data_IF_738193824040
#
_entry.id   IF_738193824040
#
_cell.length_a   1.000
_cell.length_b   1.000
_cell.length_c   1.000
_cell.angle_alpha   90.00
_cell.angle_beta   90.00
_cell.angle_gamma   90.00
#
_symmetry.space_group_name_H-M   'P 1'
#
loop_
_entity.id
_entity.type
_entity.pdbx_description
1 polymer ?
#
# COMPACT_ATOMS: atom_id res chain seq x y z
N UNK A 1 -17.97 -5.12 17.75
CA UNK A 1 -17.56 -3.54 18.54
C UNK A 1 -18.32 -2.71 17.55
N UNK A 2 -17.91 -2.78 16.25
CA UNK A 2 -18.80 -1.67 14.93
C UNK A 2 -20.43 -1.78 15.12
N UNK A 3 -20.44 -2.93 14.72
CA UNK A 3 -21.95 -3.36 14.58
C UNK A 3 -22.83 -2.70 16.12
N UNK A 4 -22.06 -3.06 17.15
CA UNK A 4 -22.75 -2.36 18.58
C UNK A 4 -22.81 -1.34 18.85
N UNK A 5 -21.69 -0.12 18.24
CA UNK A 5 -21.75 1.19 17.73
C UNK A 5 -22.70 1.48 17.59
N UNK A 6 -23.13 1.20 16.35
CA UNK A 6 -24.05 1.39 15.74
C UNK A 6 -25.35 1.32 16.17
N UNK A 7 -25.44 -0.13 16.84
CA UNK A 7 -26.52 -0.31 17.58
C UNK A 7 -27.52 0.51 18.52
N UNK A 8 -26.13 0.83 19.26
CA UNK A 8 -25.86 1.76 20.31
C UNK A 8 -26.87 3.10 20.01
N UNK A 9 -26.15 3.90 18.71
CA UNK A 9 -26.28 5.08 18.25
C UNK A 9 -27.45 5.20 18.46
N UNK A 10 -28.11 3.81 17.36
CA UNK A 10 -29.86 4.28 16.68
C UNK A 10 -30.32 3.96 18.32
N UNK A 11 -30.26 3.19 19.16
CA UNK A 11 -30.95 3.19 20.52
C UNK A 11 -31.09 4.50 21.52
N UNK A 12 -30.17 5.15 21.37
CA UNK A 12 -29.76 6.51 21.90
C UNK A 12 -30.62 7.79 21.64
N UNK A 13 -30.72 7.24 20.01
CA UNK A 13 -31.51 8.33 19.38
C UNK A 13 -33.29 7.84 19.05
N UNK A 14 -33.33 6.91 19.70
CA UNK A 14 -34.84 6.61 19.13
C UNK A 14 -34.95 5.89 17.91
N UNK A 15 -33.63 5.22 17.00
CA UNK A 15 -33.96 5.34 16.07
C UNK A 15 -34.34 3.76 15.37
N UNK A 16 -34.71 3.20 14.58
CA UNK A 16 -33.97 2.04 13.86
C UNK A 16 -32.69 1.52 13.60
N UNK A 17 -31.93 0.87 13.79
CA UNK A 17 -30.36 0.44 13.51
C UNK A 17 -30.80 0.07 12.30
N UNK A 18 -29.58 0.33 11.24
CA UNK A 18 -29.21 0.06 9.71
C UNK A 18 -27.58 0.05 9.97
N UNK A 19 -27.48 -1.37 9.20
CA UNK A 19 -26.29 -1.70 9.01
C UNK A 19 -25.99 -2.36 7.99
N UNK A 20 -25.26 -1.30 7.07
CA UNK A 20 -25.29 -1.35 5.15
C UNK A 20 -23.76 -2.76 5.15
N UNK A 21 -24.24 -3.22 4.17
CA UNK A 21 -23.36 -3.80 4.48
C UNK A 21 -21.73 -3.75 3.86
N UNK A 22 -21.25 -4.21 4.32
CA UNK A 22 -19.54 -3.62 4.48
C UNK A 22 -19.14 -4.44 3.45
N UNK A 23 -18.20 -3.53 2.00
CA UNK A 23 -17.80 -3.83 0.65
C UNK A 23 -16.62 -4.92 1.00
N UNK A 24 -16.69 -6.16 0.53
CA UNK A 24 -15.87 -7.06 0.48
C UNK A 24 -14.38 -6.38 -0.21
N UNK A 25 -13.50 -5.91 0.54
CA UNK A 25 -12.51 -5.78 -0.09
C UNK A 25 -11.69 -6.85 -1.74
N UNK A 26 -11.48 -5.75 -2.47
CA UNK A 26 -11.20 -6.64 -3.78
C UNK A 26 -9.92 -7.15 -3.50
N UNK A 27 -9.84 -8.31 -4.54
CA UNK A 27 -8.60 -9.31 -4.46
C UNK A 27 -7.30 -8.46 -4.57
N UNK A 28 -6.22 -8.82 -4.50
CA UNK A 28 -4.57 -8.06 -4.98
C UNK A 28 -4.76 -8.57 -6.22
N UNK A 29 -4.44 -7.92 -6.95
CA UNK A 29 -4.20 -8.67 -8.43
C UNK A 29 -3.15 -9.66 -8.65
N UNK A 30 -3.96 -10.54 -9.36
CA UNK A 30 -3.28 -12.15 -9.67
C UNK A 30 -1.95 -11.92 -10.24
N UNK A 31 -1.13 -12.70 -10.05
CA UNK A 31 0.85 -12.69 -10.38
C UNK A 31 0.69 -12.39 -11.65
N UNK A 32 0.20 -13.16 -12.39
CA UNK A 32 -0.11 -13.24 -13.97
C UNK A 32 -0.39 -12.01 -14.50
N UNK A 33 -1.58 -10.71 -13.87
CA UNK A 33 -1.73 -9.94 -14.40
C UNK A 33 -1.09 -8.09 -13.64
N UNK A 34 -0.06 -8.82 -12.66
CA UNK A 34 1.54 -8.24 -12.41
C UNK A 34 2.41 -8.44 -13.38
N UNK A 35 2.68 -9.51 -13.55
CA UNK A 35 3.78 -10.14 -14.34
C UNK A 35 4.33 -9.26 -15.32
N UNK A 36 5.32 -8.22 -15.96
CA UNK A 36 5.48 -7.64 -16.79
C UNK A 36 6.92 -8.96 -18.05
N UNK A 37 6.19 -8.93 -18.94
CA UNK A 37 7.43 -9.98 -19.89
C UNK A 37 8.80 -9.17 -19.88
N UNK A 38 9.82 -9.34 -19.55
CA UNK A 38 11.19 -8.68 -19.92
C UNK A 38 11.64 -9.21 -21.71
N UNK A 39 12.66 -7.76 -22.17
CA UNK A 39 12.27 -7.92 -23.45
C UNK A 39 13.87 -8.94 -23.68
N UNK A 40 13.87 -10.00 -24.65
CA UNK A 40 15.08 -10.43 -24.76
C UNK A 40 16.33 -9.86 -25.56
N UNK A 41 17.18 -9.85 -24.58
CA UNK A 41 18.39 -9.32 -25.45
C UNK A 41 19.33 -10.69 -25.49
N UNK A 42 19.16 -10.94 -26.52
CA UNK A 42 20.47 -12.62 -27.32
C UNK A 42 21.31 -11.34 -27.73
N UNK A 43 22.54 -11.74 -26.77
CA UNK A 43 24.22 -11.50 -27.51
C UNK A 43 24.34 -12.72 -28.01
N UNK A 44 25.13 -12.28 -29.52
CA UNK A 44 25.60 -13.60 -30.52
C UNK A 44 26.52 -14.62 -29.52
N UNK A 45 26.77 -15.76 -29.63
CA UNK A 45 27.73 -16.47 -28.81
C UNK A 45 28.96 -15.96 -29.65
N UNK A 46 29.27 -15.58 -30.48
CA UNK A 46 30.46 -15.16 -31.15
C UNK A 46 31.10 -13.99 -30.23
N UNK A 47 30.28 -12.96 -30.01
CA UNK A 47 30.34 -11.59 -29.36
C UNK A 47 30.45 -12.08 -27.84
N UNK A 48 29.71 -13.54 -27.43
CA UNK A 48 30.26 -13.60 -26.39
C UNK A 48 31.40 -14.10 -25.96
N UNK A 49 32.03 -15.00 -26.68
CA UNK A 49 33.68 -15.36 -26.71
C UNK A 49 34.50 -14.49 -26.96
N UNK A 50 34.17 -13.20 -27.61
CA UNK A 50 34.84 -11.90 -27.77
C UNK A 50 34.86 -10.74 -26.58
N UNK A 51 34.15 -11.43 -25.79
CA UNK A 51 34.28 -10.44 -24.50
C UNK A 51 35.37 -10.60 -23.28
N UNK A 52 36.74 -11.56 -23.76
CA UNK A 52 37.40 -12.07 -23.17
C UNK A 52 38.46 -11.41 -22.71
N UNK A 53 38.02 -10.51 -21.28
CA UNK A 53 38.81 -9.37 -20.41
C UNK A 53 38.34 -8.93 -19.67
N UNK A 54 36.70 -8.72 -19.86
CA UNK A 54 36.07 -8.13 -19.29
C UNK A 54 35.22 -8.76 -18.50
N UNK A 55 34.22 -8.08 -17.10
CA UNK A 55 34.10 -9.17 -16.22
C UNK A 55 31.95 -9.45 -16.67
N UNK A 56 31.97 -8.51 -17.79
CA UNK A 56 30.43 -8.67 -18.76
C UNK A 56 30.47 -10.30 -18.74
N UNK A 57 31.67 -11.09 -19.64
CA UNK A 57 31.60 -12.47 -20.11
C UNK A 57 31.25 -13.39 -19.26
N UNK A 58 31.18 -12.76 -17.86
CA UNK A 58 31.19 -13.48 -16.66
C UNK A 58 29.85 -13.39 -16.24
N UNK A 59 28.90 -12.44 -16.27
CA UNK A 59 27.92 -11.79 -16.11
C UNK A 59 26.48 -12.34 -17.12
N UNK A 60 27.00 -12.75 -18.50
CA UNK A 60 26.04 -13.11 -19.33
C UNK A 60 26.12 -14.47 -19.37
N UNK A 61 27.18 -15.18 -18.59
CA UNK A 61 27.69 -16.80 -18.97
C UNK A 61 26.38 -17.04 -18.02
N UNK A 62 26.16 -15.96 -16.16
CA UNK A 62 25.21 -16.77 -15.13
C UNK A 62 23.85 -16.62 -16.14
N UNK A 63 23.18 -16.02 -16.96
CA UNK A 63 21.99 -15.60 -17.62
C UNK A 63 21.91 -16.70 -18.80
N UNK A 64 22.47 -17.60 -19.25
CA UNK A 64 22.31 -17.91 -19.94
C UNK A 64 23.03 -19.37 -19.40
N UNK A 65 22.89 -20.30 -18.41
CA UNK A 65 23.02 -21.03 -17.50
C UNK A 65 21.45 -21.85 -17.44
N UNK A 66 21.59 -22.96 -16.80
CA UNK A 66 20.09 -23.45 -16.10
C UNK A 66 19.10 -22.56 -15.41
N UNK A 67 20.23 -22.09 -14.60
CA UNK A 67 20.01 -21.42 -13.15
C UNK A 67 19.37 -19.77 -13.84
N UNK A 68 20.15 -19.21 -14.77
CA UNK A 68 19.61 -17.98 -15.54
C UNK A 68 18.30 -17.98 -16.00
N UNK A 69 17.96 -19.21 -16.35
CA UNK A 69 16.77 -19.42 -17.93
C UNK A 69 15.45 -19.16 -16.19
N UNK A 70 15.50 -19.56 -15.03
CA UNK A 70 14.49 -20.13 -14.00
C UNK A 70 14.72 -18.87 -12.98
N UNK A 71 15.27 -17.47 -13.52
CA UNK A 71 15.93 -16.75 -11.85
C UNK A 71 14.23 -16.23 -11.59
N UNK A 72 14.49 -15.82 -10.43
CA UNK A 72 13.63 -15.54 -9.21
C UNK A 72 13.35 -14.32 -10.40
N UNK A 73 12.36 -13.15 -9.99
CA UNK A 73 12.13 -11.48 -10.37
C UNK A 73 13.05 -10.48 -9.22
N UNK A 74 13.72 -11.04 -8.17
CA UNK A 74 14.79 -10.57 -7.91
C UNK A 74 16.06 -10.32 -8.25
N UNK A 75 16.74 -12.38 -8.50
CA UNK A 75 17.78 -12.30 -8.88
C UNK A 75 17.77 -11.87 -10.34
N UNK A 76 17.25 -11.60 -11.30
CA UNK A 76 16.79 -11.03 -12.73
C UNK A 76 17.33 -9.57 -12.03
N UNK A 77 16.30 -8.58 -11.16
CA UNK A 77 17.35 -7.80 -11.17
C UNK A 77 18.40 -7.45 -10.39
N UNK A 78 18.98 -7.93 -9.71
CA UNK A 78 20.44 -8.16 -9.35
C UNK A 78 21.00 -8.85 -10.92
N UNK A 79 20.76 -9.28 -11.93
CA UNK A 79 21.88 -9.58 -12.58
C UNK A 79 21.47 -8.55 -13.90
N UNK A 80 20.31 -7.54 -14.00
CA UNK A 80 20.39 -6.52 -14.77
C UNK A 80 21.52 -5.19 -14.09
N UNK A 81 21.65 -5.02 -12.85
CA UNK A 81 22.00 -4.16 -12.40
C UNK A 81 23.48 -4.37 -12.75
N UNK A 82 23.88 -5.86 -12.18
CA UNK A 82 25.43 -6.29 -12.75
C UNK A 82 25.58 -6.14 -14.54
N UNK A 83 24.74 -6.19 -15.09
CA UNK A 83 25.02 -6.03 -16.39
C UNK A 83 25.57 -5.11 -16.73
N UNK A 84 24.09 -3.52 -16.25
CA UNK A 84 24.54 -2.84 -16.92
C UNK A 84 26.01 -1.86 -16.19
N UNK A 85 26.24 -2.43 -14.93
CA UNK A 85 28.05 -1.89 -14.60
C UNK A 85 29.23 -2.35 -15.20
N UNK A 86 28.52 -4.14 -15.75
CA UNK A 86 29.81 -4.70 -15.93
C UNK A 86 30.02 -4.37 -18.30
N UNK A 87 29.02 -3.94 -18.39
CA UNK A 87 28.79 -3.44 -19.26
C UNK A 87 29.53 -1.67 -19.54
N UNK A 88 29.14 -1.03 -18.91
CA UNK A 88 30.12 0.14 -18.67
C UNK A 88 31.32 0.23 -18.48
N UNK A 89 31.58 -0.76 -17.71
CA UNK A 89 33.17 -0.89 -17.30
C UNK A 89 34.18 -1.32 -18.36
N UNK A 90 33.72 -2.73 -18.98
CA UNK A 90 34.13 -2.83 -20.26
C UNK A 90 34.08 -2.51 -21.60
N UNK A 91 33.51 -1.26 -21.81
CA UNK A 91 33.01 -0.60 -23.43
C UNK A 91 34.78 0.15 -23.43
N UNK A 92 35.58 1.06 -21.95
CA UNK A 92 36.77 1.12 -22.57
C UNK A 92 37.44 0.16 -23.37
N UNK A 93 37.35 -0.94 -22.98
CA UNK A 93 38.51 -1.99 -23.49
C UNK A 93 38.28 -2.33 -24.62
N UNK A 94 36.98 -2.12 -25.34
CA UNK A 94 36.40 -2.67 -26.66
C UNK A 94 36.57 -1.38 -27.96
N UNK A 95 37.65 -0.07 -27.26
CA UNK A 95 37.42 1.23 -28.31
C UNK A 95 38.45 0.46 -29.35
N UNK A 96 39.00 -0.14 -29.91
CA UNK A 96 39.72 -1.09 -30.84
C UNK A 96 39.09 -2.05 -31.70
N UNK A 97 37.94 -2.66 -30.79
CA UNK A 97 36.73 -3.05 -31.88
C UNK A 97 35.41 -2.52 -31.73
N UNK A 98 35.53 -1.65 -33.05
CA UNK A 98 33.71 -0.78 -33.03
C UNK A 98 32.78 -1.46 -32.97
N UNK A 99 32.58 -2.25 -33.52
CA UNK A 99 31.84 -3.55 -33.76
C UNK A 99 31.08 -4.28 -32.52
N UNK A 100 32.11 -4.71 -31.63
CA UNK A 100 31.64 -5.26 -30.22
C UNK A 100 32.13 -4.33 -29.25
N UNK A 101 32.59 -2.54 -29.78
CA UNK A 101 32.02 -1.63 -29.04
C UNK A 101 30.17 -1.23 -28.71
N UNK A 102 30.15 -0.94 -30.39
CA UNK A 102 28.87 -0.80 -30.81
C UNK A 102 27.29 -1.80 -30.21
N UNK A 103 27.77 -3.00 -30.12
CA UNK A 103 26.92 -4.11 -29.67
C UNK A 103 26.99 -4.15 -28.38
N UNK A 104 27.73 -3.81 -27.33
CA UNK A 104 27.73 -3.67 -26.10
C UNK A 104 26.82 -2.49 -25.46
N UNK A 105 27.62 -1.55 -26.05
CA UNK A 105 26.68 -0.54 -26.00
C UNK A 105 25.27 -0.21 -25.81
N UNK A 106 24.91 -0.99 -27.02
CA UNK A 106 23.37 -1.17 -27.56
C UNK A 106 22.64 -1.79 -26.71
N UNK A 107 23.29 -3.40 -26.25
CA UNK A 107 23.00 -4.04 -24.90
C UNK A 107 22.67 -3.37 -24.13
N UNK A 108 23.62 -2.35 -23.32
CA UNK A 108 23.25 -1.89 -21.98
C UNK A 108 22.64 -0.41 -21.84
N UNK A 109 22.29 0.03 -23.16
CA UNK A 109 21.01 1.05 -23.21
C UNK A 109 20.19 0.47 -23.28
N UNK A 110 19.41 -1.55 -24.39
CA UNK A 110 18.36 -1.75 -24.12
C UNK A 110 18.12 -2.24 -22.34
N UNK A 111 19.53 -3.18 -21.63
CA UNK A 111 19.48 -3.21 -20.33
C UNK A 111 18.75 -1.64 -19.16
N UNK A 112 19.17 -0.81 -19.67
CA UNK A 112 19.01 0.46 -19.15
C UNK A 112 17.28 0.79 -19.23
N UNK A 113 16.74 0.84 -20.83
CA UNK A 113 15.64 1.00 -20.95
C UNK A 113 14.30 -0.23 -20.12
N UNK A 114 15.19 -1.70 -19.99
CA UNK A 114 14.05 -2.35 -19.73
C UNK A 114 14.26 -2.12 -17.97
N UNK A 115 15.19 -1.70 -17.39
CA UNK A 115 15.35 -2.06 -15.79
C UNK A 115 13.82 -1.57 -14.95
N UNK A 116 12.96 -0.83 -15.28
CA UNK A 116 12.16 -0.57 -14.56
C UNK A 116 10.84 -1.46 -14.33
N UNK A 117 11.19 -2.75 -16.01
CA UNK A 117 10.24 -4.10 -15.65
C UNK A 117 10.71 -4.39 -14.71
N UNK A 118 12.02 -5.02 -14.64
CA UNK A 118 13.28 -5.94 -13.52
C UNK A 118 12.90 -5.40 -11.97
N UNK A 119 12.77 -3.98 -11.74
CA UNK A 119 12.45 -3.64 -10.43
C UNK A 119 10.76 -3.90 -10.51
N UNK A 120 9.69 -3.67 -10.95
CA UNK A 120 8.42 -3.88 -10.77
C UNK A 120 8.52 -5.50 -10.85
N UNK A 121 8.63 -6.73 -11.19
CA UNK A 121 8.65 -7.65 -11.21
C UNK A 121 9.36 -8.28 -10.54
N UNK A 122 10.54 -7.53 -9.38
CA UNK A 122 11.29 -7.84 -8.06
C UNK A 122 10.38 -7.27 -7.18
N UNK A 123 9.10 -6.41 -7.13
CA UNK A 123 8.59 -5.52 -6.21
C UNK A 123 7.22 -5.98 -6.38
N UNK A 124 6.26 -5.35 -7.28
CA UNK A 124 4.95 -6.10 -7.02
C UNK A 124 4.89 -7.21 -8.47
N UNK A 125 5.19 -7.86 -8.42
CA UNK A 125 5.12 -9.48 -9.16
C UNK A 125 5.94 -10.43 -8.84
N UNK A 126 6.48 -10.26 -7.87
CA UNK A 126 6.60 -11.58 -6.45
C UNK A 126 5.27 -12.25 -5.94
N UNK A 127 5.46 -13.49 -5.38
CA UNK A 127 4.33 -14.28 -4.25
C UNK A 127 4.51 -13.88 -3.47
N UNK A 128 5.59 -13.23 -2.68
CA UNK A 128 5.71 -12.72 -0.96
C UNK A 128 4.73 -11.49 -1.19
N UNK A 129 4.48 -10.66 -1.96
CA UNK A 129 3.42 -9.44 -1.44
C UNK A 129 2.11 -10.01 -1.33
N UNK A 130 1.98 -11.00 -2.12
CA UNK A 130 -0.11 -11.83 -1.93
C UNK A 130 -0.32 -11.93 -0.67
N UNK A 131 0.55 -12.26 0.41
CA UNK A 131 0.15 -12.13 1.50
C UNK A 131 -0.41 -10.99 2.31
N UNK A 132 1.02 -10.31 2.11
CA UNK A 132 0.65 -9.02 3.24
C UNK A 132 -0.69 -7.98 2.94
N UNK A 133 -0.84 -8.29 1.33
CA UNK A 133 -2.45 -7.80 1.22
C UNK A 133 -3.57 -8.77 0.60
N UNK A 134 -3.72 -10.03 1.43
CA UNK A 134 -4.53 -10.82 2.10
C UNK A 134 -5.62 -11.18 2.39
N UNK A 135 -6.82 -10.77 2.23
CA UNK A 135 -8.05 -10.57 2.67
C UNK A 135 -8.73 -11.60 3.54
N UNK A 136 -7.85 -12.92 3.73
CA UNK A 136 -8.53 -14.05 4.60
C UNK A 136 -8.64 -13.74 5.54
N UNK A 137 -7.79 -12.71 6.42
CA UNK A 137 -7.45 -12.83 8.17
C UNK A 137 -8.30 -11.17 8.15
N UNK A 138 -8.90 -11.45 9.62
CA UNK A 138 -9.70 -10.31 10.27
C UNK A 138 -9.10 -9.00 10.19
N UNK A 139 -10.05 -8.20 10.50
CA UNK A 139 -9.57 -6.44 10.74
C UNK A 139 -8.44 -6.31 11.72
N UNK A 140 -7.69 -5.10 11.41
CA UNK A 140 -6.60 -4.92 12.45
C UNK A 140 -6.68 -5.07 13.25
N UNK A 141 -6.02 -6.20 14.42
CA UNK A 141 -6.11 -6.26 16.23
C UNK A 141 -5.80 -4.61 16.42
N UNK A 142 -6.47 -4.63 17.91
CA UNK A 142 -5.50 -3.42 18.41
C UNK A 142 -4.38 -2.71 19.27
N UNK A 143 -3.70 -4.30 19.15
CA UNK A 143 -2.34 -4.29 19.45
C UNK A 143 -1.04 -4.61 18.43
N UNK A 144 -1.79 -4.67 17.28
CA UNK A 144 -0.70 -5.30 15.31
C UNK A 144 0.32 -3.86 15.76
N UNK A 145 -0.04 -2.85 16.22
CA UNK A 145 0.73 -1.47 15.70
C UNK A 145 1.45 -1.25 15.86
N UNK A 146 2.56 -1.87 16.82
CA UNK A 146 4.06 -1.93 17.42
C UNK A 146 4.82 -2.39 16.42
N UNK A 147 5.34 -3.17 16.72
CA UNK A 147 6.56 -3.38 16.13
C UNK A 147 6.75 -4.11 14.85
N UNK A 148 5.72 -4.90 14.53
CA UNK A 148 6.09 -5.19 13.13
C UNK A 148 5.09 -4.15 12.27
N UNK A 149 4.53 -3.17 12.16
CA UNK A 149 4.28 -2.24 11.69
C UNK A 149 5.28 -1.27 11.54
N UNK A 150 5.78 -0.71 12.39
CA UNK A 150 7.25 -0.22 12.62
C UNK A 150 8.57 -0.93 11.19
N UNK A 151 8.96 -2.24 11.39
CA UNK A 151 9.32 -3.17 10.64
C UNK A 151 9.22 -2.89 9.14
N UNK A 152 7.67 -3.36 8.99
CA UNK A 152 7.12 -3.06 7.68
C UNK A 152 7.63 -1.57 6.73
N UNK A 153 7.39 -0.86 8.13
CA UNK A 153 7.85 0.56 7.29
C UNK A 153 9.41 0.88 7.40
N UNK A 154 9.95 0.75 8.16
CA UNK A 154 11.37 0.55 7.63
C UNK A 154 12.11 0.01 6.52
N UNK A 155 11.13 -1.35 6.19
CA UNK A 155 11.58 -2.19 5.15
C UNK A 155 11.45 -1.24 3.52
N UNK A 156 9.85 -0.60 4.15
CA UNK A 156 9.82 0.00 2.36
C UNK A 156 10.40 1.48 2.56
N UNK A 157 11.12 2.17 3.49
CA UNK A 157 11.81 3.46 3.19
C UNK A 157 12.48 2.75 2.46
N UNK A 158 13.80 1.91 3.24
CA UNK A 158 14.85 1.21 3.05
C UNK A 158 14.69 0.57 1.15
N UNK A 159 13.94 0.01 0.73
CA UNK A 159 13.51 -0.64 -0.40
C UNK A 159 13.06 1.02 -1.41
N UNK A 160 12.01 2.25 -1.35
CA UNK A 160 12.16 2.94 -1.71
C UNK A 160 13.64 3.98 -1.95
N UNK A 161 14.37 4.32 -1.03
CA UNK A 161 15.14 5.18 -0.54
C UNK A 161 16.48 3.95 -1.85
N UNK A 162 16.57 3.48 -1.67
CA UNK A 162 17.54 1.86 -2.82
C UNK A 162 17.28 2.16 -4.15
N UNK A 163 15.50 2.19 -4.76
CA UNK A 163 14.88 2.34 -5.73
C UNK A 163 15.64 3.84 -6.23
N UNK A 164 14.91 4.72 -5.82
CA UNK A 164 15.33 6.03 -5.63
C UNK A 164 16.96 6.16 -6.53
N UNK A 165 18.05 5.57 -5.61
CA UNK A 165 19.28 5.63 -5.93
C UNK A 165 19.75 4.64 -7.41
N UNK A 166 18.75 3.68 -7.60
CA UNK A 166 18.47 2.90 -8.82
C UNK A 166 18.55 4.42 -9.92
N UNK A 167 17.15 4.62 -9.37
CA UNK A 167 16.87 5.80 -10.89
C UNK A 167 17.60 7.04 -11.05
N UNK A 168 18.35 7.04 -9.71
CA UNK A 168 19.37 8.10 -10.19
C UNK A 168 21.07 8.14 -11.17
N UNK A 169 20.78 6.56 -11.12
CA UNK A 169 22.23 6.11 -12.20
C UNK A 169 22.42 4.92 -11.05
N UNK A 170 23.13 4.97 -10.02
CA UNK A 170 23.39 4.08 -9.05
C UNK A 170 23.43 2.44 -8.75
N UNK A 171 24.33 2.14 -10.32
CA UNK A 171 23.79 0.39 -10.29
C UNK A 171 24.97 -0.13 -9.77
N UNK A 172 25.29 -0.09 -8.55
CA UNK A 172 26.23 -0.70 -7.61
C UNK A 172 25.14 -0.84 -6.20
N UNK A 173 24.08 -0.36 -6.11
CA UNK A 173 23.25 -0.38 -5.01
C UNK A 173 23.43 -1.95 -4.57
N UNK A 174 23.49 -2.44 -3.32
CA UNK A 174 23.53 -3.47 -3.24
C UNK A 174 22.41 -4.26 -2.02
N UNK A 175 21.17 -5.25 -3.40
CA UNK A 175 19.82 -5.90 -2.78
C UNK A 175 20.01 -7.22 -1.98
N UNK A 176 21.06 -7.31 -1.66
CA UNK A 176 21.12 -8.04 0.03
C UNK A 176 19.78 -8.47 0.57
N UNK A 177 19.32 -7.14 0.85
CA UNK A 177 18.04 -6.93 1.87
C UNK A 177 16.77 -7.24 1.46
N UNK A 178 16.37 -7.33 -0.01
CA UNK A 178 15.08 -7.42 -0.57
C UNK A 178 14.72 -8.98 -0.26
N UNK A 179 15.80 -9.93 0.25
CA UNK A 179 15.54 -11.22 1.24
C UNK A 179 14.33 -11.33 1.83
N UNK A 180 15.08 -10.46 2.85
CA UNK A 180 14.16 -10.28 4.40
C UNK A 180 13.10 -9.41 4.25
N UNK A 181 12.93 -8.66 3.22
CA UNK A 181 11.60 -7.70 3.00
C UNK A 181 10.33 -8.84 2.02
N UNK A 182 10.99 -9.64 1.51
CA UNK A 182 10.34 -10.61 1.04
C UNK A 182 9.73 -11.71 1.72
N UNK A 183 10.40 -11.65 2.69
CA UNK A 183 10.19 -13.02 3.80
C UNK A 183 9.30 -12.01 5.18
N UNK A 184 9.53 -11.15 5.26
CA UNK A 184 8.51 -10.15 6.09
C UNK A 184 6.81 -10.05 5.44
N UNK A 185 6.88 -9.74 4.07
CA UNK A 185 5.92 -9.34 3.36
C UNK A 185 5.27 -10.77 3.37
N UNK A 186 5.66 -11.96 3.12
CA UNK A 186 5.19 -13.35 3.43
C UNK A 186 4.61 -13.52 4.37
N UNK A 187 5.20 -13.29 5.45
CA UNK A 187 4.90 -13.74 6.78
C UNK A 187 4.12 -12.75 7.62
N UNK A 188 3.58 -11.69 7.21
CA UNK A 188 3.01 -10.75 7.36
C UNK A 188 1.26 -10.47 6.62
N UNK A 189 -0.10 -9.87 7.33
CA UNK A 189 -1.22 -9.41 6.78
C UNK A 189 -1.77 -8.07 6.94
N UNK A 190 -0.79 -7.79 6.86
CA UNK A 190 -1.04 -5.84 7.82
C UNK A 190 -1.67 -4.93 6.85
N UNK A 191 -1.08 -5.28 5.49
CA UNK A 191 -2.37 -4.24 4.68
C UNK A 191 -3.86 -4.93 4.27
N UNK A 192 -3.58 -5.87 4.15
CA UNK A 192 -4.83 -6.67 4.16
C UNK A 192 -6.05 -6.34 5.36
N UNK A 193 -5.58 -6.78 6.24
CA UNK A 193 -6.62 -6.26 7.79
C UNK A 193 -6.41 -4.56 7.24
N UNK A 194 -5.62 -3.92 7.33
CA UNK A 194 -5.82 -2.43 7.25
C UNK A 194 -6.65 -2.42 6.10
N UNK A 195 -6.74 -2.35 5.13
CA UNK A 195 -8.20 -1.95 3.88
C UNK A 195 -9.82 -2.67 4.34
N UNK A 196 -9.34 -3.88 5.45
CA UNK A 196 -10.97 -4.62 5.48
C UNK A 196 -11.07 -3.79 7.07
N UNK A 197 -10.14 -2.86 7.75
CA UNK A 197 -10.64 -2.17 9.14
C UNK A 197 -11.09 -0.84 8.36
N UNK A 198 -10.31 -0.02 7.51
CA UNK A 198 -10.70 1.05 7.12
C UNK A 198 -12.37 0.74 6.18
N UNK A 199 -12.52 -0.22 5.61
CA UNK A 199 -13.89 -0.37 4.68
C UNK A 199 -14.91 -0.67 6.01
N UNK A 200 -14.29 -1.53 7.32
CA UNK A 200 -15.22 -1.54 8.14
C UNK A 200 -15.72 -0.08 8.81
N UNK A 201 -15.01 0.43 9.21
CA UNK A 201 -15.25 1.93 9.78
C UNK A 201 -15.75 2.44 9.01
N UNK A 202 -15.18 2.72 7.42
CA UNK A 202 -15.87 3.88 6.40
C UNK A 202 -17.74 3.20 6.59
N UNK A 203 -17.57 2.40 6.13
CA UNK A 203 -19.45 2.08 6.48
C UNK A 203 -19.90 2.07 7.71
N UNK A 204 -19.26 1.85 8.70
CA UNK A 204 -20.05 1.70 10.12
C UNK A 204 -20.61 3.39 10.70
N UNK A 205 -19.15 4.07 10.51
CA UNK A 205 -19.05 5.46 10.77
C UNK A 205 -19.95 6.27 9.91
N UNK A 206 -20.35 6.18 8.75
CA UNK A 206 -21.38 6.20 7.87
C UNK A 206 -22.93 6.10 8.17
N UNK A 207 -23.13 4.58 8.56
CA UNK A 207 -24.50 4.28 9.44
C UNK A 207 -24.53 5.32 10.62
N UNK A 208 -23.85 5.29 11.60
CA UNK A 208 -23.83 6.11 12.62
C UNK A 208 -24.11 7.68 12.36
N UNK A 209 -23.72 7.89 11.62
CA UNK A 209 -24.08 9.49 10.88
C UNK A 209 -25.36 9.55 10.31
N UNK A 210 -25.81 8.85 9.08
CA UNK A 210 -27.18 8.86 9.16
C UNK A 210 -28.26 8.62 9.97
N UNK A 211 -27.99 7.64 11.21
CA UNK A 211 -29.01 7.83 12.21
C UNK A 211 -29.05 9.47 12.83
N UNK A 212 -28.05 10.08 13.20
CA UNK A 212 -27.96 11.20 13.66
C UNK A 212 -28.94 12.30 13.02
N UNK A 213 -28.39 12.07 11.18
CA UNK A 213 -29.08 13.16 10.29
C UNK A 213 -30.28 12.48 10.11
N UNK A 214 -30.91 11.27 10.53
CA UNK A 214 -32.33 11.17 10.18
C UNK A 214 -33.00 11.78 11.92
N UNK A 215 -32.31 11.36 12.85
CA UNK A 215 -32.76 12.39 13.86
C UNK A 215 -32.96 13.66 13.43
N UNK A 216 -32.14 14.36 13.62
CA UNK A 216 -31.92 15.64 13.58
C UNK A 216 -32.98 16.30 12.22
N UNK A 217 -33.21 15.62 11.35
CA UNK A 217 -34.20 15.77 10.26
C UNK A 217 -35.97 15.41 10.67
N UNK A 218 -36.22 14.49 11.48
CA UNK A 218 -37.84 14.11 11.90
C UNK A 218 -38.02 15.14 13.03
N UNK A 219 -37.34 14.81 13.86
CA UNK A 219 -37.55 15.59 15.10
C UNK A 219 -36.32 15.63 16.27
N UNK A 220 -36.59 17.09 16.54
CA UNK A 220 -34.90 17.66 16.86
C UNK A 220 -35.09 16.58 18.38
N UNK A 221 -33.28 16.56 19.39
CA UNK A 221 -33.34 15.35 20.27
C UNK A 221 -33.96 16.58 21.58
N UNK A 222 -33.18 17.63 21.46
CA UNK A 222 -33.95 18.82 22.74
C UNK A 222 -34.12 19.97 21.96
N UNK A 223 -35.12 20.44 22.65
CA UNK A 223 -36.20 21.57 22.17
C UNK A 223 -35.69 22.99 22.59
N UNK A 224 -35.51 23.80 21.65
CA UNK A 224 -35.15 25.26 22.32
C UNK A 224 -33.55 25.51 22.60
N UNK A 225 -32.65 24.52 22.60
CA UNK A 225 -31.55 24.25 23.15
C UNK A 225 -31.03 23.92 24.52
N UNK A 226 -32.56 23.54 24.99
CA UNK A 226 -32.55 22.56 26.32
C UNK A 226 -31.90 21.31 26.42
N UNK A 227 -30.82 20.67 27.24
CA UNK A 227 -30.53 19.23 27.54
C UNK A 227 -31.59 18.23 28.00
N UNK A 228 -31.93 17.15 27.95
CA UNK A 228 -33.17 16.12 28.32
C UNK A 228 -32.40 15.14 28.99
N UNK A 229 -33.63 13.92 29.52
CA UNK A 229 -32.48 12.89 29.86
C UNK A 229 -32.03 12.15 28.90
N UNK A 230 -32.61 12.31 27.57
CA UNK A 230 -32.38 10.86 26.31
C UNK A 230 -31.01 11.76 25.68
N UNK A 231 -30.87 13.22 25.91
CA UNK A 231 -29.57 13.94 25.16
C UNK A 231 -28.56 13.89 26.30
N UNK A 232 -28.54 13.40 28.03
CA UNK A 232 -27.63 13.24 28.26
C UNK A 232 -27.44 11.77 28.20
N UNK A 233 -28.03 11.08 28.22
CA UNK A 233 -28.30 9.21 27.43
C UNK A 233 -27.27 9.20 26.14
N UNK A 234 -27.83 9.84 25.33
CA UNK A 234 -26.58 10.01 24.24
C UNK A 234 -25.27 10.67 24.17
N UNK A 235 -25.14 11.71 24.92
CA UNK A 235 -23.82 12.19 25.52
C UNK A 235 -23.37 10.96 26.18
N UNK A 236 -23.44 10.52 27.28
CA UNK A 236 -22.82 9.34 27.83
C UNK A 236 -22.22 8.32 27.08
N UNK A 237 -23.36 8.18 26.00
CA UNK A 237 -23.14 6.61 25.39
C UNK A 237 -21.64 7.27 24.69
N UNK A 238 -22.04 8.74 24.06
CA UNK A 238 -21.01 9.09 22.64
C UNK A 238 -20.03 8.94 23.47
N UNK A 239 -19.29 9.66 24.42
CA UNK A 239 -18.16 9.70 25.66
C UNK A 239 -18.05 7.95 26.01
N UNK A 240 -18.42 7.14 26.43
CA UNK A 240 -17.61 5.69 26.76
C UNK A 240 -17.98 5.37 25.91
N UNK A 241 -18.05 4.88 24.88
CA UNK A 241 -18.66 3.94 23.19
C UNK A 241 -17.07 4.60 22.48
N UNK A 242 -17.60 5.45 21.91
CA UNK A 242 -17.09 6.63 20.66
C UNK A 242 -15.76 6.86 20.94
N UNK A 243 -15.82 7.75 22.45
CA UNK A 243 -14.47 8.11 22.73
C UNK A 243 -13.69 7.23 23.49
N UNK A 244 -14.16 6.48 24.00
CA UNK A 244 -13.89 5.25 24.81
C UNK A 244 -13.44 4.12 24.38
N UNK A 245 -13.75 3.59 23.22
CA UNK A 245 -13.37 2.40 22.53
C UNK A 245 -13.60 2.39 20.73
N UNK A 246 -14.00 3.17 20.42
CA UNK A 246 -13.80 3.70 18.55
C UNK A 246 -13.01 4.57 18.40
N UNK A 247 -12.77 5.14 19.36
CA UNK A 247 -11.56 6.05 19.08
C UNK A 247 -10.27 5.67 18.85
N UNK A 248 -9.66 4.66 20.42
CA UNK A 248 -8.94 4.10 19.95
C UNK A 248 -8.76 3.42 18.85
N UNK A 249 -9.27 2.35 19.01
CA UNK A 249 -9.23 1.77 17.47
C UNK A 249 -9.20 2.18 16.05
N UNK A 250 -10.12 3.37 15.79
CA UNK A 250 -9.76 4.49 14.93
C UNK A 250 -8.24 5.10 15.04
N UNK A 251 -7.53 5.21 15.95
CA UNK A 251 -6.17 5.86 16.07
C UNK A 251 -5.51 4.70 16.08
N UNK A 252 -5.50 4.03 16.05
CA UNK A 252 -4.45 2.14 15.82
C UNK A 252 -4.97 2.07 14.53
N UNK A 253 -5.65 2.27 13.70
CA UNK A 253 -6.43 2.16 12.20
C UNK A 253 -5.29 2.91 11.36
N UNK A 254 -4.99 4.42 11.93
CA UNK A 254 -4.67 5.62 11.34
C UNK A 254 -3.26 5.24 11.42
N UNK A 255 -3.03 5.34 12.42
CA UNK A 255 -1.43 4.79 12.85
C UNK A 255 -0.71 4.13 12.00
N UNK A 256 -1.17 2.62 11.85
CA UNK A 256 -1.05 1.70 11.20
C UNK A 256 -0.83 2.00 9.25
N UNK A 257 -2.05 3.28 9.15
CA UNK A 257 -2.26 3.70 7.52
C UNK A 257 -0.81 4.91 7.44
N UNK A 258 -0.76 5.89 8.25
CA UNK A 258 0.36 6.74 8.15
C UNK A 258 1.77 5.90 8.35
N UNK A 259 1.58 5.01 8.61
CA UNK A 259 3.13 4.34 8.98
C UNK A 259 3.45 3.23 7.78
N UNK A 260 2.04 3.01 6.65
CA UNK A 260 2.52 1.71 5.47
C UNK A 260 2.11 2.43 4.39
N UNK A 261 0.86 2.70 4.41
CA UNK A 261 0.50 3.78 2.82
C UNK A 261 1.23 4.87 2.22
N UNK A 262 1.84 5.51 2.76
CA UNK A 262 2.49 6.72 1.78
C UNK A 262 3.61 5.59 1.27
N UNK A 263 4.41 4.61 2.39
CA UNK A 263 5.74 3.65 1.38
C UNK A 263 5.45 3.43 0.36
N UNK A 264 4.02 2.85 0.19
CA UNK A 264 3.77 1.75 -0.78
C UNK A 264 2.99 3.04 -1.76
N UNK A 265 2.82 4.03 -1.41
CA UNK A 265 1.84 5.01 -2.35
C UNK A 265 3.63 5.42 -3.21
N UNK A 266 4.40 5.81 -2.39
CA UNK A 266 5.31 6.09 -2.99
C UNK A 266 6.38 5.55 -4.11
N UNK A 267 6.23 3.69 -3.60
CA UNK A 267 7.08 2.85 -4.55
C UNK A 267 5.95 2.55 -5.82
N UNK A 268 4.50 2.56 -5.48
CA UNK A 268 4.31 2.30 -6.65
C UNK A 268 3.99 3.63 -7.94
N UNK A 269 4.26 5.09 -7.41
CA UNK A 269 4.43 6.13 -8.56
C UNK A 269 5.34 6.38 -8.71
N UNK A 270 6.64 5.51 -8.64
CA UNK A 270 8.07 5.86 -9.22
C UNK A 270 7.65 4.76 -10.20
N UNK A 271 7.20 3.81 -10.31
CA UNK A 271 6.88 2.90 -11.18
C UNK A 271 5.45 2.90 -11.83
N UNK A 272 5.05 4.20 -11.88
CA UNK A 272 3.98 4.20 -12.74
C UNK A 272 3.99 3.98 -14.51
N UNK A 273 5.06 4.14 -15.25
CA UNK A 273 5.39 4.29 -16.39
C UNK A 273 5.06 2.98 -16.98
N UNK A 274 5.23 1.90 -15.71
CA UNK A 274 5.20 0.47 -16.72
C UNK A 274 4.23 -0.36 -16.12
N UNK A 275 3.44 0.22 -14.84
CA UNK A 275 2.39 -0.01 -14.14
C UNK A 275 1.33 -1.20 -15.02
N UNK A 276 0.74 -2.26 -14.93
CA UNK A 276 -0.43 -3.02 -15.81
C UNK A 276 -1.76 -2.09 -15.75
N UNK A 277 -2.49 -2.21 -16.18
CA UNK A 277 -3.54 -1.30 -16.06
C UNK A 277 -4.80 -1.96 -14.92
N UNK A 278 -4.55 -3.45 -15.04
CA UNK A 278 -5.27 -3.90 -13.85
C UNK A 278 -4.83 -4.21 -12.68
N UNK A 279 -3.44 -3.17 -12.51
CA UNK A 279 -3.06 -2.91 -11.43
C UNK A 279 -3.42 -1.69 -10.98
N UNK A 280 -3.48 -0.18 -12.01
CA UNK A 280 -3.62 0.96 -11.71
C UNK A 280 -5.14 1.01 -10.60
N UNK A 281 -5.92 0.10 -11.18
CA UNK A 281 -7.19 0.28 -10.39
C UNK A 281 -7.20 -0.45 -9.11
N UNK A 282 -6.20 -0.98 -8.93
CA UNK A 282 -6.28 -1.74 -7.40
C UNK A 282 -5.59 -0.46 -6.62
N UNK A 283 -4.39 0.08 -7.39
CA UNK A 283 -3.59 0.88 -7.04
C UNK A 283 -4.06 2.32 -6.41
N UNK A 284 -5.03 2.65 -7.24
CA UNK A 284 -5.64 4.09 -7.05
C UNK A 284 -6.59 3.79 -5.81
N UNK A 285 -7.38 2.27 -6.05
CA UNK A 285 -8.71 2.13 -4.52
C UNK A 285 -7.59 2.06 -3.31
N UNK A 286 -6.86 1.19 -3.81
CA UNK A 286 -6.11 1.00 -1.92
C UNK A 286 -5.24 1.49 -1.44
N UNK A 287 -4.24 1.73 -2.67
CA UNK A 287 -2.67 2.68 -2.35
C UNK A 287 -2.60 4.18 -1.75
N UNK A 288 -3.10 4.74 -3.46
CA UNK A 288 -3.63 6.12 -3.36
C UNK A 288 -3.72 6.67 -2.04
N UNK A 289 -3.36 7.35 -1.72
CA UNK A 289 -4.42 8.34 -0.39
C UNK A 289 -5.02 8.73 -0.55
N UNK A 290 -5.34 9.50 -2.09
CA UNK A 290 -5.94 10.49 -2.74
C UNK A 290 -6.58 10.07 -4.13
N UNK A 291 -7.81 10.90 -4.40
CA UNK A 291 -8.33 10.24 -5.48
C UNK A 291 -10.09 9.83 -5.22
N UNK A 292 -10.73 9.76 -6.45
CA UNK A 292 -12.14 9.69 -6.17
C UNK A 292 -12.49 8.64 -5.77
N UNK A 293 -11.56 7.45 -6.13
CA UNK A 293 -11.70 6.26 -5.84
C UNK A 293 -11.20 5.57 -4.68
N UNK A 294 -10.25 6.83 -3.88
CA UNK A 294 -9.54 6.02 -2.71
C UNK A 294 -10.40 5.93 -1.51
N UNK A 295 -10.22 4.64 -1.05
CA UNK A 295 -10.71 4.16 0.21
C UNK A 295 -10.14 5.35 1.22
N UNK A 296 -8.79 5.74 1.22
CA UNK A 296 -8.43 6.28 2.17
C UNK A 296 -8.92 7.74 2.69
N UNK A 297 -9.14 8.68 1.47
CA UNK A 297 -10.24 9.46 1.34
C UNK A 297 -11.02 9.31 1.95
N UNK A 298 -12.18 7.98 1.23
CA UNK A 298 -13.36 7.62 2.08
C UNK A 298 -13.61 7.78 3.31
N UNK A 299 -12.39 7.09 4.03
CA UNK A 299 -12.55 7.00 5.30
C UNK A 299 -11.98 8.09 6.39
N UNK A 300 -11.16 8.98 5.13
CA UNK A 300 -11.07 10.45 6.12
C UNK A 300 -12.61 11.48 5.98
N UNK A 301 -13.33 11.01 4.81
CA UNK A 301 -14.44 11.87 4.99
C UNK A 301 -15.38 11.22 5.78
N UNK A 302 -15.53 9.78 5.97
CA UNK A 302 -16.51 9.53 6.72
C UNK A 302 -15.83 9.85 8.39
N UNK A 303 -15.19 9.66 8.48
CA UNK A 303 -14.65 9.88 9.75
C UNK A 303 -15.20 11.64 10.34
N UNK A 304 -14.47 12.75 9.02
CA UNK A 304 -15.12 14.26 9.16
C UNK A 304 -16.50 13.67 9.32
N UNK A 305 -17.41 13.50 8.68
CA UNK A 305 -19.16 13.41 8.39
C UNK A 305 -19.41 12.87 9.70
N UNK A 306 -19.06 12.07 10.73
CA UNK A 306 -19.76 10.84 12.00
C UNK A 306 -19.18 12.48 12.60
N UNK A 307 -18.17 12.95 12.92
CA UNK A 307 -17.71 13.59 13.91
C UNK A 307 -18.58 15.23 13.92
N UNK A 308 -18.83 15.61 12.87
CA UNK A 308 -19.52 16.97 12.45
C UNK A 308 -20.92 16.80 12.80
N UNK A 309 -21.64 15.79 12.74
CA UNK A 309 -23.04 14.75 12.52
C UNK A 309 -22.96 15.09 14.59
N UNK A 310 -22.21 14.16 14.78
CA UNK A 310 -22.54 14.46 16.57
C UNK A 310 -21.88 15.63 17.36
N UNK A 311 -20.78 16.79 17.09
CA UNK A 311 -21.46 18.17 16.90
C UNK A 311 -22.35 18.84 17.27
N UNK A 312 -23.10 18.34 15.82
CA UNK A 312 -24.26 19.46 15.49
C UNK A 312 -25.47 18.66 16.36
N UNK A 313 -25.47 17.58 16.50
CA UNK A 313 -26.44 17.18 17.51
C UNK A 313 -26.27 17.58 18.98
N UNK A 314 -24.77 17.72 19.58
CA UNK A 314 -24.61 18.03 20.67
C UNK A 314 -24.60 19.51 20.47
N UNK A 315 -24.42 20.49 19.90
CA UNK A 315 -24.88 21.72 19.96
C UNK A 315 -26.06 22.00 19.93
N UNK A 316 -27.14 21.40 19.50
CA UNK A 316 -28.75 21.27 19.45
C UNK A 316 -29.33 21.15 20.94
N UNK A 317 -28.43 20.47 21.40
CA UNK A 317 -29.00 20.45 23.23
C UNK A 317 -28.29 21.32 23.96
N UNK A 318 -27.62 21.75 23.22
CA UNK A 318 -26.37 23.49 24.33
C UNK A 318 -25.20 22.96 24.97
N UNK A 319 -24.40 21.76 24.36
CA UNK A 319 -23.84 20.69 25.14
C UNK A 319 -22.39 21.18 24.02
N UNK A 320 -21.32 21.47 24.77
CA UNK A 320 -19.92 21.77 24.35
C UNK A 320 -19.18 20.30 24.17
N UNK A 321 -18.94 20.01 22.76
CA UNK A 321 -18.32 19.01 22.00
C UNK A 321 -16.67 18.55 22.93
N UNK A 322 -16.43 19.55 23.88
CA UNK A 322 -15.08 19.06 24.57
C UNK A 322 -15.15 19.14 25.97
N UNK A 323 -16.81 19.14 26.31
CA UNK A 323 -17.06 19.16 27.93
C UNK A 323 -17.48 17.63 28.39
N UNK A 324 -15.89 16.55 28.41
CA UNK A 324 -15.95 15.45 29.51
C UNK A 324 -15.80 16.18 30.54
N UNK A 325 -16.56 16.43 31.52
CA UNK A 325 -15.92 16.56 32.97
C UNK A 325 -15.46 15.53 33.43
#
# INVERSE_FOLDING_TARGET
MMDEYVDRVARVLDEDPQLSDVPLADLFPRRRERRLEMPKLELDMLDFLSLYGCDLQVVVGERNSGLGRVMQPVNVLRYELRFINAARDCLPELEDDKELYASVKQAREAKLESLPIAIWNATWATEEIEQLFTRTEGPLPMDASGETVSDLSADLGLLNDRLAAIESGDMSVDLGFLGGVHQRWQAENRMGQLIKSALLLTTRLNDAADLVERRLADHPLCLNGKTNNDADIARNMFFKIYAGKVQPYLAAVEQARQALVPGFERLGRSQTAVMPDGFKVYFNRYISQQGPDSLWQQFDEAIARHTKQWQILLKQCGMSPGAAS
#
